data_IF_998461012591
#
_entry.id   IF_998461012591
#
_cell.length_a   1.000
_cell.length_b   1.000
_cell.length_c   1.000
_cell.angle_alpha   90.00
_cell.angle_beta   90.00
_cell.angle_gamma   90.00
#
_symmetry.space_group_name_H-M   'P 1'
#
loop_
_entity.id
_entity.type
_entity.pdbx_description
1 polymer ?
#
# COMPACT_ATOMS: atom_id res chain seq x y z
N UNK A 1 -57.24 75.57 8.58
CA UNK A 1 -57.90 74.99 9.63
C UNK A 1 -57.53 73.41 8.60
N UNK A 2 -56.19 72.50 9.13
CA UNK A 2 -55.75 72.40 10.18
C UNK A 2 -55.92 70.70 9.95
N UNK A 3 -54.44 69.97 10.74
CA UNK A 3 -54.56 68.55 10.40
C UNK A 3 -54.04 67.74 8.95
N UNK A 4 -52.43 67.85 9.29
CA UNK A 4 -52.26 66.56 9.88
C UNK A 4 -51.79 65.46 10.08
N UNK A 5 -50.91 64.36 9.43
CA UNK A 5 -50.21 63.14 9.34
C UNK A 5 -50.32 62.31 8.55
N UNK A 6 -49.30 60.90 7.88
CA UNK A 6 -48.10 61.01 8.79
C UNK A 6 -47.64 59.95 7.77
N UNK A 7 -46.00 60.16 8.09
CA UNK A 7 -45.05 59.48 6.99
C UNK A 7 -45.41 57.66 7.22
N UNK A 8 -45.09 57.41 5.68
CA UNK A 8 -43.95 55.71 6.13
C UNK A 8 -43.40 55.61 4.96
N UNK A 9 -42.25 55.98 5.30
CA UNK A 9 -40.99 55.91 3.90
C UNK A 9 -40.75 53.92 4.04
N UNK A 10 -40.98 53.11 2.83
CA UNK A 10 -40.67 51.77 2.87
C UNK A 10 -39.19 51.50 2.03
N UNK A 11 -37.91 51.46 2.93
CA UNK A 11 -36.83 51.06 2.24
C UNK A 11 -36.92 50.06 1.86
N UNK A 12 -36.50 49.83 0.33
CA UNK A 12 -36.18 48.49 -0.06
C UNK A 12 -35.05 47.79 0.63
N UNK A 13 -34.93 46.76 1.16
CA UNK A 13 -33.24 46.59 1.84
C UNK A 13 -33.26 45.47 0.59
N UNK A 14 -32.37 45.80 -0.58
CA UNK A 14 -31.64 44.79 -1.58
C UNK A 14 -30.71 43.86 -0.88
N UNK A 15 -31.08 42.72 -0.42
CA UNK A 15 -30.24 41.63 0.27
C UNK A 15 -29.23 40.81 -1.13
N UNK A 16 -27.86 41.49 -1.25
CA UNK A 16 -27.13 41.12 -2.35
C UNK A 16 -26.50 39.79 -1.47
N UNK A 17 -26.91 37.98 -2.40
CA UNK A 17 -26.22 37.55 -1.86
C UNK A 17 -24.60 36.79 -2.51
N UNK A 18 -23.57 36.94 -1.58
CA UNK A 18 -22.76 36.43 -2.25
C UNK A 18 -22.26 35.30 -2.03
N UNK A 19 -22.35 34.33 -2.83
CA UNK A 19 -22.03 33.19 -2.93
C UNK A 19 -20.50 32.78 -3.19
N UNK A 20 -19.37 32.46 -1.94
CA UNK A 20 -18.38 32.15 -1.77
C UNK A 20 -18.34 30.87 -2.17
N UNK A 21 -17.86 30.57 -3.57
CA UNK A 21 -17.61 29.18 -3.71
C UNK A 21 -16.01 28.47 -3.07
N UNK A 22 -16.29 28.27 -1.89
CA UNK A 22 -15.00 27.44 -1.23
C UNK A 22 -14.68 26.85 -1.56
N UNK A 23 -13.55 26.39 -3.05
CA UNK A 23 -13.25 25.29 -3.13
C UNK A 23 -12.09 24.62 -2.22
N UNK A 24 -12.68 23.36 -1.72
CA UNK A 24 -12.04 22.33 -0.91
C UNK A 24 -10.50 21.83 -1.90
N UNK A 25 -9.29 22.73 -2.03
CA UNK A 25 -8.62 22.01 -2.46
C UNK A 25 -8.04 20.92 -1.26
N UNK A 26 -9.03 19.94 -1.33
CA UNK A 26 -8.45 18.70 -0.69
C UNK A 26 -7.12 17.99 -1.08
N UNK A 27 -5.67 18.89 -0.70
CA UNK A 27 -4.67 18.11 -1.08
C UNK A 27 -4.52 17.23 0.10
N UNK A 28 -4.88 15.92 -0.60
CA UNK A 28 -4.65 14.41 -0.03
C UNK A 28 -3.10 14.09 -0.10
N UNK A 29 -2.56 14.79 0.77
CA UNK A 29 -1.24 14.92 2.06
C UNK A 29 -1.68 13.21 2.37
N UNK A 30 -1.01 12.06 1.13
CA UNK A 30 -1.01 10.41 1.62
C UNK A 30 -0.22 10.84 2.79
N UNK A 31 -0.64 10.27 3.91
CA UNK A 31 -0.23 9.95 5.09
C UNK A 31 0.34 8.82 5.09
N UNK A 32 1.95 9.20 4.93
CA UNK A 32 2.90 7.77 5.02
C UNK A 32 2.16 7.33 6.82
N UNK A 33 1.84 6.26 6.62
CA UNK A 33 1.28 5.55 7.70
C UNK A 33 2.86 5.59 8.51
N UNK A 34 2.92 6.82 10.04
CA UNK A 34 4.20 6.65 10.43
C UNK A 34 3.77 5.41 11.56
N UNK A 35 4.15 4.12 11.47
CA UNK A 35 3.92 2.97 11.98
C UNK A 35 4.87 2.99 12.95
N UNK A 36 4.80 3.22 14.59
CA UNK A 36 5.67 3.68 16.03
C UNK A 36 6.73 2.73 15.46
N UNK A 37 8.01 3.11 15.73
CA UNK A 37 8.71 2.25 15.84
C UNK A 37 9.31 1.13 17.03
N UNK A 38 8.41 1.84 17.86
CA UNK A 38 8.38 0.94 19.35
C UNK A 38 7.56 -0.65 19.13
N UNK A 39 7.17 -0.61 17.90
CA UNK A 39 6.41 -2.33 17.87
C UNK A 39 7.07 -3.39 16.76
N UNK A 40 8.34 -2.77 16.38
CA UNK A 40 9.47 -3.67 15.49
C UNK A 40 10.15 -4.33 16.58
N UNK A 41 10.23 -5.96 16.68
CA UNK A 41 10.97 -6.28 16.97
C UNK A 41 12.52 -6.35 16.98
N UNK A 42 13.31 -6.43 17.36
CA UNK A 42 14.88 -6.01 17.01
C UNK A 42 14.92 -7.23 17.34
N UNK A 43 15.74 -7.54 15.95
CA UNK A 43 16.72 -9.04 15.65
C UNK A 43 17.45 -9.03 15.67
N UNK A 44 18.57 -8.72 16.63
CA UNK A 44 20.03 -8.65 16.98
C UNK A 44 21.02 -9.87 16.23
N UNK A 45 21.69 -9.51 15.52
CA UNK A 45 23.05 -10.17 15.24
C UNK A 45 23.40 -10.11 13.59
N UNK A 46 24.09 -11.01 12.92
CA UNK A 46 24.48 -10.48 11.70
C UNK A 46 23.96 -11.51 10.80
N UNK A 47 23.06 -12.32 11.43
CA UNK A 47 22.11 -12.79 10.16
C UNK A 47 20.78 -12.26 9.84
N UNK A 48 20.78 -11.17 10.20
CA UNK A 48 19.49 -10.00 9.92
C UNK A 48 19.38 -9.71 8.40
N UNK A 49 18.06 -9.39 8.12
CA UNK A 49 18.02 -8.90 6.99
C UNK A 49 18.40 -7.98 6.45
N UNK A 50 19.50 -7.41 5.74
CA UNK A 50 20.10 -6.59 5.35
C UNK A 50 19.48 -5.61 4.04
N UNK A 51 18.84 -6.54 2.60
CA UNK A 51 18.33 -6.76 1.56
C UNK A 51 17.60 -7.33 1.05
N UNK A 52 16.68 -7.07 0.34
CA UNK A 52 15.48 -7.85 -0.14
C UNK A 52 15.23 -7.54 -1.55
N UNK A 53 14.63 -8.97 -2.05
CA UNK A 53 14.61 -8.95 -3.69
C UNK A 53 13.36 -9.13 -3.69
N UNK A 54 11.97 -8.74 -4.40
CA UNK A 54 11.00 -9.39 -5.11
C UNK A 54 11.77 -10.69 -6.51
N UNK A 55 11.74 -11.42 -6.01
CA UNK A 55 11.87 -12.90 -6.97
C UNK A 55 11.12 -13.25 -8.06
N UNK A 56 11.82 -13.62 -9.01
CA UNK A 56 11.02 -13.77 -10.78
C UNK A 56 10.15 -14.83 -10.84
N UNK A 57 10.30 -15.74 -9.72
CA UNK A 57 8.97 -16.76 -9.43
C UNK A 57 7.54 -15.76 -9.26
N UNK A 58 7.44 -14.46 -8.87
CA UNK A 58 6.25 -13.60 -8.86
C UNK A 58 5.57 -13.89 -9.73
N UNK A 59 4.75 -14.30 -9.62
CA UNK A 59 3.66 -13.93 -10.97
C UNK A 59 2.10 -14.47 -10.81
N UNK A 60 1.24 -14.34 -11.67
CA UNK A 60 -0.32 -13.99 -11.23
C UNK A 60 -0.76 -15.69 -11.90
N UNK A 61 -1.40 -16.30 -11.18
CA UNK A 61 -2.35 -17.65 -11.92
C UNK A 61 -3.68 -17.60 -11.32
N UNK A 62 -4.61 -18.39 -12.28
CA UNK A 62 -6.10 -18.14 -11.22
C UNK A 62 -5.82 -20.00 -10.66
N UNK A 63 -6.47 -20.38 -9.55
CA UNK A 63 -6.40 -21.04 -8.39
C UNK A 63 -7.34 -22.03 -9.12
N UNK A 64 -7.63 -23.26 -8.03
CA UNK A 64 -8.20 -24.40 -8.66
C UNK A 64 -9.96 -23.84 -8.76
N UNK A 65 -9.89 -22.60 -7.91
CA UNK A 65 -11.99 -22.65 -7.56
C UNK A 65 -11.90 -21.48 -8.74
N UNK A 66 -11.27 -20.87 -9.78
CA UNK A 66 -11.04 -20.20 -10.69
C UNK A 66 -11.41 -18.26 -9.85
N UNK A 67 -10.64 -18.27 -8.79
CA UNK A 67 -10.17 -16.77 -7.86
C UNK A 67 -8.93 -16.63 -8.41
N UNK A 68 -8.73 -15.34 -9.65
CA UNK A 68 -7.59 -14.73 -9.94
C UNK A 68 -6.73 -14.33 -8.80
N UNK A 69 -5.42 -14.57 -8.25
CA UNK A 69 -4.07 -14.16 -7.13
C UNK A 69 -2.95 -13.97 -8.06
N UNK A 70 -2.63 -13.50 -7.06
CA UNK A 70 -0.65 -13.08 -6.91
C UNK A 70 0.23 -13.59 -6.21
N UNK A 71 0.37 -14.64 -6.25
CA UNK A 71 1.84 -15.22 -6.13
C UNK A 71 2.89 -14.61 -5.61
N UNK A 72 3.23 -13.80 -4.79
CA UNK A 72 4.16 -13.12 -4.74
C UNK A 72 5.55 -13.80 -4.10
N UNK A 73 6.34 -13.56 -4.42
CA UNK A 73 7.67 -13.96 -3.94
C UNK A 73 8.83 -13.15 -3.09
N UNK A 74 8.95 -13.15 -1.77
CA UNK A 74 9.56 -12.44 -1.35
C UNK A 74 10.81 -12.90 -0.84
N UNK A 75 12.28 -12.93 -1.21
CA UNK A 75 13.65 -13.37 -0.93
C UNK A 75 14.29 -11.82 0.27
N UNK A 76 14.82 -12.44 1.16
CA UNK A 76 15.59 -11.57 2.42
C UNK A 76 16.82 -12.16 2.39
N UNK A 77 18.29 -11.54 2.05
CA UNK A 77 19.47 -11.49 2.72
C UNK A 77 19.88 -10.20 3.27
N UNK A 78 20.75 -11.73 4.17
CA UNK A 78 21.67 -10.98 5.62
C UNK A 78 23.24 -10.28 4.52
N UNK A 79 23.82 -9.69 5.43
CA UNK A 79 24.94 -8.93 5.54
C UNK A 79 26.12 -9.65 4.14
N UNK A 80 26.06 -10.75 3.68
CA UNK A 80 26.55 -11.40 3.14
C UNK A 80 25.95 -12.08 2.23
N UNK A 81 25.26 -11.78 1.61
CA UNK A 81 24.02 -12.86 0.64
C UNK A 81 23.28 -13.90 0.83
N UNK A 82 23.38 -14.22 2.45
CA UNK A 82 22.70 -15.65 2.31
C UNK A 82 21.36 -15.17 2.16
N UNK A 83 20.55 -16.33 2.06
CA UNK A 83 19.23 -16.17 2.53
C UNK A 83 18.58 -16.24 3.99
N UNK A 84 18.04 -15.38 3.76
CA UNK A 84 17.26 -15.66 5.63
C UNK A 84 16.16 -15.30 6.02
N UNK A 85 15.42 -15.62 7.06
CA UNK A 85 14.06 -15.31 7.82
C UNK A 85 14.41 -13.70 8.15
N UNK A 86 13.25 -13.58 7.90
CA UNK A 86 13.10 -11.77 8.38
C UNK A 86 11.90 -11.87 9.35
N UNK A 87 11.64 -10.87 10.52
CA UNK A 87 10.86 -10.60 11.37
C UNK A 87 10.66 -9.42 10.97
N UNK A 88 9.16 -8.81 10.94
CA UNK A 88 8.92 -7.54 10.59
C UNK A 88 7.64 -7.13 9.95
N UNK A 89 7.40 -6.11 9.27
CA UNK A 89 5.88 -5.78 8.68
C UNK A 89 5.90 -5.74 6.93
N UNK A 90 5.48 -6.80 6.38
CA UNK A 90 5.74 -6.49 5.08
C UNK A 90 4.52 -5.62 4.13
N UNK A 91 4.70 -4.61 3.38
CA UNK A 91 3.63 -3.77 2.62
C UNK A 91 4.01 -4.38 1.24
N UNK A 92 2.77 -5.00 0.47
CA UNK A 92 2.86 -4.97 -0.93
C UNK A 92 1.83 -3.64 -1.62
N UNK A 93 2.41 -3.37 -2.77
CA UNK A 93 1.86 -2.29 -3.56
C UNK A 93 1.48 -2.64 -4.86
N UNK A 94 0.92 -2.51 -5.30
CA UNK A 94 0.59 -2.94 -6.82
C UNK A 94 -0.09 -1.84 -7.53
N UNK A 95 0.51 -1.52 -9.14
CA UNK A 95 0.25 -0.38 -9.99
C UNK A 95 0.45 -1.16 -11.33
N UNK A 96 -0.95 -0.59 -12.27
CA UNK A 96 -0.09 -0.90 -13.55
C UNK A 96 1.21 -0.53 -14.08
N UNK A 97 1.76 -1.02 -14.86
CA UNK A 97 3.15 -0.44 -15.03
C UNK A 97 3.15 0.69 -15.77
N UNK A 98 2.34 0.73 -17.15
CA UNK A 98 2.04 2.33 -17.93
C UNK A 98 1.72 3.66 -16.61
N UNK A 99 0.98 3.95 -15.59
CA UNK A 99 1.21 4.61 -15.09
C UNK A 99 1.87 5.17 -13.96
N UNK A 100 2.70 6.34 -13.94
CA UNK A 100 3.13 6.80 -13.53
C UNK A 100 2.23 7.95 -12.00
N UNK A 101 1.13 8.05 -11.62
CA UNK A 101 0.18 8.55 -10.70
C UNK A 101 0.67 7.25 -9.11
N UNK A 102 0.40 8.26 -8.19
CA UNK A 102 1.04 7.51 -6.85
C UNK A 102 -0.21 6.72 -6.58
N UNK A 103 -0.18 5.68 -5.65
CA UNK A 103 -1.65 4.73 -5.41
C UNK A 103 -2.04 5.52 -4.44
N UNK A 104 -3.13 5.13 -4.12
CA UNK A 104 -4.02 5.29 -3.20
C UNK A 104 -5.35 4.80 -2.98
N UNK A 105 -5.80 3.91 -3.96
CA UNK A 105 -6.72 3.36 -4.10
C UNK A 105 -6.95 1.94 -3.08
N UNK A 106 -8.13 1.67 -2.48
CA UNK A 106 -8.20 0.46 -1.67
C UNK A 106 -8.63 -0.71 -2.64
N UNK A 107 -7.13 -1.72 -2.65
CA UNK A 107 -7.50 -2.39 -3.51
C UNK A 107 -6.30 -2.62 -3.83
N UNK A 108 -5.68 -2.23 -3.62
CA UNK A 108 -3.73 -1.99 -4.38
C UNK A 108 -2.77 -2.20 -3.05
N UNK A 109 -3.04 -2.59 -2.02
CA UNK A 109 -2.08 -2.53 -1.13
C UNK A 109 -2.75 -3.75 0.04
N UNK A 110 -1.65 -4.53 0.28
CA UNK A 110 -1.89 -5.39 1.28
C UNK A 110 -0.66 -5.32 2.41
N UNK A 111 -1.14 -5.28 3.82
CA UNK A 111 -0.31 -5.36 5.04
C UNK A 111 -0.43 -6.93 5.74
N UNK A 112 1.18 -6.98 5.84
CA UNK A 112 1.23 -8.79 6.80
C UNK A 112 2.55 -7.99 8.04
N UNK A 113 1.83 -8.67 8.88
CA UNK A 113 2.64 -9.07 9.77
C UNK A 113 3.59 -10.39 9.95
N UNK A 114 4.67 -10.08 9.71
CA UNK A 114 5.44 -11.45 9.85
C UNK A 114 6.25 -11.11 11.16
N UNK A 115 5.83 -10.47 12.85
CA UNK A 115 6.35 -10.71 13.45
C UNK A 115 5.81 -11.67 14.15
N UNK A 116 4.78 -12.04 13.97
CA UNK A 116 3.80 -13.37 14.94
C UNK A 116 4.70 -14.54 13.98
N UNK A 117 5.44 -15.78 14.59
CA UNK A 117 6.09 -16.42 14.26
C UNK A 117 5.49 -17.59 13.48
N UNK A 118 4.25 -18.10 13.84
CA UNK A 118 3.64 -19.13 13.55
C UNK A 118 3.12 -18.60 11.62
N UNK A 119 2.82 -17.56 11.72
CA UNK A 119 2.31 -16.98 10.89
C UNK A 119 3.26 -16.68 9.63
N UNK A 120 4.62 -16.02 10.48
CA UNK A 120 6.04 -16.23 9.66
C UNK A 120 6.79 -17.51 8.44
N UNK A 121 6.45 -18.54 9.26
CA UNK A 121 6.93 -19.53 9.08
C UNK A 121 5.87 -20.43 7.94
N UNK A 122 4.85 -20.12 8.11
CA UNK A 122 3.51 -20.08 7.41
C UNK A 122 3.70 -19.72 5.58
N UNK A 123 4.51 -19.11 5.59
CA UNK A 123 4.72 -18.00 4.66
C UNK A 123 6.45 -18.27 3.42
N UNK A 124 6.97 -19.11 4.83
CA UNK A 124 8.37 -18.91 4.16
C UNK A 124 8.28 -20.44 3.15
N UNK A 125 8.82 -20.64 1.97
CA UNK A 125 8.89 -21.78 1.50
C UNK A 125 10.23 -22.36 1.64
N UNK A 126 10.35 -23.36 1.94
CA UNK A 126 12.08 -23.73 2.31
C UNK A 126 12.79 -24.40 0.97
N UNK A 127 12.16 -24.82 -0.37
CA UNK A 127 12.12 -25.07 -1.26
C UNK A 127 13.15 -23.71 -2.24
N UNK A 128 12.19 -22.46 -2.68
CA UNK A 128 12.76 -21.88 -3.17
C UNK A 128 13.48 -20.53 -2.33
N UNK A 129 13.83 -21.04 -0.74
CA UNK A 129 13.97 -19.77 0.16
C UNK A 129 13.29 -18.58 -0.13
N UNK A 130 11.93 -18.32 0.07
CA UNK A 130 11.52 -17.23 -0.53
C UNK A 130 10.17 -16.92 0.55
N UNK A 131 9.47 -16.13 0.88
CA UNK A 131 8.27 -15.75 1.42
C UNK A 131 7.37 -16.02 0.22
N UNK A 132 6.50 -17.07 0.08
CA UNK A 132 5.22 -16.90 -0.73
C UNK A 132 4.23 -16.85 -0.13
N UNK A 133 3.71 -15.72 -0.69
CA UNK A 133 2.28 -14.84 -0.62
C UNK A 133 1.50 -15.15 -1.54
N UNK A 134 0.63 -15.29 -1.05
CA UNK A 134 -0.79 -15.62 -2.22
C UNK A 134 -1.92 -14.30 -2.16
N UNK A 135 -2.06 -13.52 -2.67
CA UNK A 135 -2.79 -12.03 -2.35
C UNK A 135 -4.10 -12.12 -3.53
N UNK A 136 -4.87 -12.54 -2.89
CA UNK A 136 -6.26 -12.00 -3.49
C UNK A 136 -6.97 -11.00 -3.62
N UNK A 137 -8.23 -10.68 -4.08
CA UNK A 137 -9.24 -9.24 -4.14
C UNK A 137 -7.99 -8.42 -4.84
N UNK A 138 -7.70 -9.02 -5.73
CA UNK A 138 -7.10 -7.68 -6.82
C UNK A 138 -7.94 -6.87 -7.61
N UNK A 139 -7.16 -5.66 -7.89
CA UNK A 139 -8.33 -4.85 -8.32
C UNK A 139 -8.47 -5.08 -10.09
N UNK A 140 -9.98 -4.67 -9.97
CA UNK A 140 -10.73 -5.45 -11.26
C UNK A 140 -9.60 -5.38 -12.82
N UNK A 141 -9.17 -4.15 -12.75
CA UNK A 141 -8.19 -4.18 -14.11
C UNK A 141 -7.20 -5.59 -14.26
N UNK A 142 -6.50 -5.61 -12.82
CA UNK A 142 -5.54 -6.96 -12.98
C UNK A 142 -6.60 -8.55 -12.69
N UNK A 143 -7.44 -8.75 -12.47
CA UNK A 143 -8.69 -9.51 -12.11
C UNK A 143 -9.13 -9.92 -13.55
N UNK A 144 -9.71 -9.20 -14.82
CA UNK A 144 -10.14 -9.41 -15.51
C UNK A 144 -8.94 -9.58 -16.47
N UNK A 145 -8.11 -8.99 -16.33
CA UNK A 145 -6.79 -9.59 -17.36
C UNK A 145 -6.20 -10.62 -17.52
N UNK A 146 -6.29 -11.97 -16.03
CA UNK A 146 -5.96 -12.87 -15.72
C UNK A 146 -6.90 -13.76 -16.17
N UNK A 147 -8.32 -13.25 -16.16
CA UNK A 147 -9.70 -13.98 -16.59
C UNK A 147 -9.56 -14.40 -18.15
N UNK A 148 -9.05 -13.17 -18.75
CA UNK A 148 -8.93 -13.13 -19.93
C UNK A 148 -7.74 -14.04 -21.16
N UNK A 149 -6.59 -14.13 -20.20
CA UNK A 149 -5.86 -15.17 -20.23
C UNK A 149 -4.50 -13.83 -21.17
N UNK A 150 -4.76 -12.92 -21.05
CA UNK A 150 -3.74 -11.90 -21.39
C UNK A 150 -3.14 -10.71 -20.10
N UNK A 151 -2.49 -11.05 -18.84
CA UNK A 151 -2.29 -10.32 -18.20
C UNK A 151 -2.02 -8.97 -18.50
N UNK A 152 -2.67 -7.90 -17.73
CA UNK A 152 -1.59 -6.72 -18.19
C UNK A 152 -0.68 -6.95 -17.60
N UNK A 153 0.50 -5.45 -17.80
CA UNK A 153 1.54 -5.05 -17.41
C UNK A 153 1.32 -5.07 -16.01
N UNK A 154 2.13 -5.38 -15.07
CA UNK A 154 1.73 -4.94 -13.94
C UNK A 154 3.18 -4.78 -12.85
N UNK A 155 3.31 -3.51 -11.92
CA UNK A 155 4.51 -3.41 -11.46
C UNK A 155 4.14 -3.39 -10.09
N UNK A 156 4.88 -4.59 -8.94
CA UNK A 156 4.74 -4.46 -7.63
C UNK A 156 5.59 -4.00 -7.12
N UNK A 157 5.52 -3.23 -5.81
CA UNK A 157 6.36 -2.96 -4.72
C UNK A 157 6.15 -3.48 -3.62
N UNK A 158 7.66 -3.97 -3.16
CA UNK A 158 7.56 -4.62 -1.66
C UNK A 158 8.69 -3.71 -0.85
N UNK A 159 7.69 -3.17 0.45
CA UNK A 159 8.20 -2.75 1.35
C UNK A 159 8.65 -3.66 2.98
N UNK A 160 9.84 -4.14 3.76
CA UNK A 160 9.75 -4.99 4.79
C UNK A 160 10.19 -4.05 5.99
N UNK A 161 9.64 -3.27 6.62
CA UNK A 161 9.80 -2.29 7.81
C UNK A 161 10.51 -3.65 8.53
N UNK A 162 11.78 -4.03 9.30
CA UNK A 162 12.26 -4.36 10.52
C UNK A 162 13.40 -3.04 11.32
N UNK A 163 14.49 -3.71 12.16
CA UNK A 163 14.63 -2.95 13.16
C UNK A 163 16.61 -3.38 13.17
N UNK A 164 17.47 -2.43 13.15
CA UNK A 164 18.88 -2.86 13.73
C UNK A 164 19.02 -2.93 15.06
N UNK A 165 20.15 -3.88 15.17
CA UNK A 165 20.55 -4.47 16.45
C UNK A 165 20.07 -3.24 17.49
N UNK A 166 20.67 -1.86 16.84
CA UNK A 166 20.49 -0.90 18.02
C UNK A 166 18.58 -0.27 18.23
N UNK A 167 18.15 -1.17 17.55
CA UNK A 167 16.68 -0.53 17.24
C UNK A 167 16.17 0.03 16.36
N UNK A 168 17.12 0.86 15.86
CA UNK A 168 16.68 1.74 14.46
C UNK A 168 16.03 0.91 13.67
N UNK A 169 14.67 1.72 13.03
CA UNK A 169 13.92 0.88 11.95
C UNK A 169 14.58 0.88 10.66
N UNK A 170 14.79 0.18 9.79
CA UNK A 170 15.20 0.20 8.66
C UNK A 170 13.39 -0.45 8.19
N UNK A 171 13.45 -0.08 6.56
CA UNK A 171 12.74 0.21 5.32
C UNK A 171 13.34 -0.68 4.67
N UNK A 172 13.64 -2.06 3.78
CA UNK A 172 13.93 -2.91 2.55
C UNK A 172 12.79 -2.39 1.50
N UNK A 173 12.94 -2.13 0.58
CA UNK A 173 12.62 -2.07 -0.73
C UNK A 173 12.75 -2.78 -1.80
N UNK A 174 12.16 -3.12 -2.74
CA UNK A 174 12.21 -3.71 -4.05
C UNK A 174 11.44 -3.21 -5.26
N UNK A 175 11.63 -3.30 -6.25
CA UNK A 175 10.35 -3.25 -7.20
C UNK A 175 10.30 -4.22 -8.24
N UNK A 176 9.66 -5.08 -9.04
CA UNK A 176 9.28 -5.93 -9.71
C UNK A 176 8.15 -5.48 -10.75
N UNK A 177 8.28 -5.96 -12.12
CA UNK A 177 7.61 -5.68 -13.23
C UNK A 177 6.99 -7.04 -14.03
N UNK A 178 5.65 -7.38 -13.60
CA UNK A 178 5.53 -8.72 -13.85
C UNK A 178 4.82 -8.48 -15.48
N UNK A 179 5.20 -9.38 -16.29
CA UNK A 179 4.80 -9.51 -17.52
C UNK A 179 4.09 -10.39 -18.51
#
# INVERSE_FOLDING_TARGET
MGHGRAQTILGAMILTVTTAMVGCQGSMIFREQVVRTDDLLAVPGPFRPTAMRVHPLTHTETRGDGEPVMVLHVELKDLWGDTVKGVGQVQVQLRKASTTTTIGDRGTRWDMDLRDIETNISYFDSATRTYRIVLGGLPDWLDQSIRDGAPDPSRVRVLFRTSKVDGEAVVLQDEFVMR
#
